data_IF_145073391328
#
_entry.id   IF_145073391328
#
_cell.length_a   1.000
_cell.length_b   1.000
_cell.length_c   1.000
_cell.angle_alpha   90.00
_cell.angle_beta   90.00
_cell.angle_gamma   90.00
#
_symmetry.space_group_name_H-M   'P 1'
#
loop_
_entity.id
_entity.type
_entity.pdbx_description
1 polymer ?
#
# COMPACT_ATOMS: atom_id res chain seq x y z
N UNK A 1 17.40 17.76 -34.69
CA UNK A 1 15.97 18.55 -34.79
C UNK A 1 15.96 19.68 -34.11
N UNK A 2 15.52 20.96 -33.72
CA UNK A 2 15.66 21.88 -32.92
C UNK A 2 14.70 21.38 -31.47
N UNK A 3 15.22 22.20 -30.56
CA UNK A 3 14.24 22.20 -29.46
C UNK A 3 12.77 22.08 -29.44
N UNK A 4 12.70 22.99 -30.46
CA UNK A 4 11.17 23.50 -30.47
C UNK A 4 10.75 22.16 -31.32
N UNK A 5 10.93 21.61 -32.35
CA UNK A 5 10.65 20.77 -32.78
C UNK A 5 9.86 19.11 -31.77
N UNK A 6 12.02 19.14 -31.27
CA UNK A 6 11.58 18.11 -30.40
C UNK A 6 10.05 18.26 -28.98
N UNK A 7 10.08 19.28 -28.71
CA UNK A 7 8.53 19.60 -27.89
C UNK A 7 7.18 19.29 -28.58
N UNK A 8 7.39 19.90 -29.79
CA UNK A 8 6.47 19.67 -30.78
C UNK A 8 6.04 18.00 -30.87
N UNK A 9 7.16 17.58 -30.98
CA UNK A 9 6.57 15.67 -30.94
C UNK A 9 5.94 14.80 -29.90
N UNK A 10 6.02 15.78 -28.77
CA UNK A 10 5.45 14.81 -27.65
C UNK A 10 3.84 14.92 -27.86
N UNK A 11 3.27 13.43 -27.77
CA UNK A 11 1.92 13.57 -27.35
C UNK A 11 0.84 14.64 -26.40
N UNK A 12 -0.29 14.43 -27.11
CA UNK A 12 -1.35 15.47 -26.10
C UNK A 12 -1.63 14.12 -25.38
N UNK A 13 -2.31 14.63 -23.96
CA UNK A 13 -2.83 14.18 -23.21
C UNK A 13 -4.14 13.20 -23.81
N UNK A 14 -4.58 13.89 -24.56
CA UNK A 14 -5.75 13.21 -25.14
C UNK A 14 -5.49 11.93 -26.13
N UNK A 15 -4.15 11.98 -26.64
CA UNK A 15 -3.89 10.72 -27.68
C UNK A 15 -3.15 10.18 -26.81
N UNK A 16 -2.74 10.66 -25.42
CA UNK A 16 -2.02 9.16 -24.68
C UNK A 16 -3.50 8.48 -24.25
N UNK A 17 -4.40 9.26 -23.74
CA UNK A 17 -5.75 8.75 -22.98
C UNK A 17 -6.27 7.61 -23.61
N UNK A 18 -6.03 7.60 -25.57
CA UNK A 18 -6.96 7.00 -25.92
C UNK A 18 -5.80 5.70 -26.57
N UNK A 19 -4.30 5.67 -26.28
CA UNK A 19 -3.59 4.49 -26.24
C UNK A 19 -4.24 3.24 -25.45
N UNK A 20 -4.27 2.27 -26.34
CA UNK A 20 -4.39 0.90 -25.63
C UNK A 20 -3.54 0.25 -24.13
N UNK A 21 -3.15 0.72 -24.27
CA UNK A 21 -1.70 0.59 -22.62
C UNK A 21 -2.42 1.19 -21.92
N UNK A 22 -2.33 2.37 -22.13
CA UNK A 22 -3.24 3.61 -20.78
C UNK A 22 -4.40 3.39 -20.40
N UNK A 23 -5.44 2.39 -21.79
CA UNK A 23 -6.82 2.37 -21.49
C UNK A 23 -6.74 1.15 -20.27
N UNK A 24 -6.01 0.44 -20.27
CA UNK A 24 -5.76 -0.34 -19.74
C UNK A 24 -5.27 -0.19 -17.94
N UNK A 25 -4.41 0.58 -18.30
CA UNK A 25 -4.02 1.22 -16.39
C UNK A 25 -5.35 2.18 -16.28
N UNK A 26 -6.35 2.45 -16.99
CA UNK A 26 -7.13 3.39 -16.68
C UNK A 26 -8.28 2.74 -15.95
N UNK A 27 -8.72 1.44 -16.48
CA UNK A 27 -9.93 0.05 -16.11
C UNK A 27 -9.09 -0.43 -14.81
N UNK A 28 -7.80 -0.37 -14.75
CA UNK A 28 -7.14 -1.15 -13.59
C UNK A 28 -7.27 -0.26 -12.01
N UNK A 29 -7.08 0.97 -12.58
CA UNK A 29 -6.44 1.99 -11.47
C UNK A 29 -7.38 3.21 -11.25
N UNK A 30 -8.12 3.35 -12.10
CA UNK A 30 -9.25 4.65 -12.55
C UNK A 30 -8.39 6.01 -13.17
N UNK A 31 -9.28 6.80 -13.66
CA UNK A 31 -8.81 7.61 -14.93
C UNK A 31 -7.77 8.97 -14.44
N UNK A 32 -8.31 9.27 -13.01
CA UNK A 32 -7.49 10.56 -12.58
C UNK A 32 -6.14 10.22 -12.36
N UNK A 33 -5.64 9.14 -11.35
CA UNK A 33 -4.47 8.39 -11.35
C UNK A 33 -3.57 8.48 -12.93
N UNK A 34 -4.28 8.22 -13.95
CA UNK A 34 -3.23 7.83 -14.90
C UNK A 34 -3.17 9.34 -15.97
N UNK A 35 -4.42 10.15 -15.59
CA UNK A 35 -4.09 11.30 -15.77
C UNK A 35 -2.92 12.28 -15.03
N UNK A 36 -2.90 11.87 -14.19
CA UNK A 36 -1.62 12.50 -13.30
C UNK A 36 -0.62 12.20 -13.46
N UNK A 37 -0.58 11.00 -14.17
CA UNK A 37 0.82 10.56 -14.27
C UNK A 37 1.67 10.74 -15.37
N UNK A 38 0.73 10.75 -16.98
CA UNK A 38 0.75 11.27 -17.94
C UNK A 38 0.94 12.57 -18.03
N UNK A 39 0.51 13.49 -16.95
CA UNK A 39 0.95 15.03 -16.88
C UNK A 39 2.60 15.34 -16.59
N UNK A 40 2.69 14.40 -15.44
CA UNK A 40 4.01 14.25 -14.94
C UNK A 40 4.65 13.71 -15.90
N UNK A 41 4.60 12.33 -16.05
CA UNK A 41 5.86 12.58 -17.44
C UNK A 41 5.71 12.96 -18.32
N UNK A 42 4.66 13.71 -19.15
CA UNK A 42 5.42 15.22 -19.90
C UNK A 42 5.97 15.92 -19.87
N UNK A 43 6.03 16.53 -18.66
CA UNK A 43 6.53 17.81 -17.61
C UNK A 43 7.64 17.16 -17.28
N UNK A 44 8.40 15.69 -17.27
CA UNK A 44 9.46 15.55 -16.82
C UNK A 44 10.70 15.44 -18.25
N UNK A 45 9.05 14.97 -19.47
CA UNK A 45 9.80 14.85 -20.63
C UNK A 45 9.86 16.57 -21.60
N UNK A 46 9.72 16.93 -21.14
CA UNK A 46 9.61 18.21 -21.45
C UNK A 46 11.02 19.09 -20.93
N UNK A 47 10.96 18.97 -19.78
CA UNK A 47 12.10 19.43 -18.87
C UNK A 47 13.19 18.92 -19.31
N UNK A 48 13.83 17.39 -19.76
CA UNK A 48 14.52 16.43 -20.15
C UNK A 48 15.48 17.20 -21.33
N UNK A 49 14.02 17.40 -22.51
CA UNK A 49 14.10 18.44 -23.61
C UNK A 49 14.97 19.66 -23.80
N UNK A 50 14.21 20.50 -22.69
CA UNK A 50 14.82 21.76 -22.33
C UNK A 50 16.12 21.79 -22.09
N UNK A 51 16.58 20.93 -20.95
CA UNK A 51 17.75 20.49 -21.03
C UNK A 51 19.07 19.90 -21.79
N UNK A 52 18.15 19.65 -22.73
CA UNK A 52 19.41 19.39 -24.29
C UNK A 52 19.32 17.83 -24.67
N UNK A 53 18.25 16.87 -23.49
CA UNK A 53 18.41 15.62 -24.00
C UNK A 53 17.32 15.25 -25.29
N UNK A 54 17.19 14.66 -26.08
CA UNK A 54 16.53 13.83 -26.76
C UNK A 54 14.74 13.66 -26.49
N UNK A 55 14.22 13.71 -27.27
CA UNK A 55 12.54 13.62 -26.93
C UNK A 55 12.44 12.39 -26.85
N UNK A 56 11.79 11.55 -25.41
CA UNK A 56 11.99 10.09 -25.06
C UNK A 56 10.73 9.72 -26.68
N UNK A 57 10.95 8.60 -26.81
CA UNK A 57 10.24 7.65 -28.12
C UNK A 57 9.16 7.59 -27.37
N UNK A 58 7.51 7.18 -28.20
CA UNK A 58 6.31 7.03 -27.91
C UNK A 58 6.40 5.84 -26.52
N UNK A 59 7.04 4.56 -27.09
CA UNK A 59 6.95 3.64 -26.22
C UNK A 59 7.65 4.13 -24.55
N UNK A 60 9.07 4.96 -25.19
CA UNK A 60 9.00 4.64 -23.42
C UNK A 60 8.57 5.90 -22.87
N UNK A 61 7.89 6.56 -23.00
CA UNK A 61 6.65 7.46 -22.56
C UNK A 61 5.68 7.09 -21.68
N UNK A 62 5.44 5.94 -22.31
CA UNK A 62 3.94 5.00 -22.34
C UNK A 62 5.44 3.99 -20.81
N UNK A 63 6.12 3.58 -21.18
CA UNK A 63 6.53 3.20 -19.91
C UNK A 63 6.65 3.50 -18.84
N UNK A 64 7.34 4.80 -18.85
CA UNK A 64 7.39 5.76 -17.85
C UNK A 64 5.97 5.86 -17.06
N UNK A 65 5.13 6.69 -17.74
CA UNK A 65 4.17 6.77 -17.26
C UNK A 65 2.91 5.51 -16.56
N UNK A 66 3.26 4.24 -17.02
CA UNK A 66 3.09 2.72 -16.31
C UNK A 66 3.85 2.81 -15.53
N UNK A 67 4.98 3.10 -14.94
CA UNK A 67 5.88 2.85 -14.00
C UNK A 67 5.43 3.79 -12.99
N UNK A 68 4.89 5.06 -13.25
CA UNK A 68 4.26 6.28 -12.41
C UNK A 68 3.34 5.42 -11.79
N UNK A 69 2.20 5.40 -12.69
CA UNK A 69 0.65 4.78 -11.66
C UNK A 69 1.13 3.62 -10.95
N UNK A 70 2.17 2.45 -11.38
CA UNK A 70 2.35 1.35 -10.25
C UNK A 70 2.86 2.20 -9.29
N UNK A 71 3.87 2.84 -9.45
CA UNK A 71 4.64 3.48 -8.21
C UNK A 71 3.47 4.45 -7.11
N UNK A 72 2.91 4.89 -7.72
CA UNK A 72 1.39 5.37 -7.04
C UNK A 72 0.53 4.28 -5.90
N UNK A 73 0.26 3.51 -6.87
CA UNK A 73 -0.68 2.52 -6.23
C UNK A 73 0.16 1.61 -5.76
N UNK A 74 1.50 1.47 -5.41
CA UNK A 74 2.18 0.40 -4.22
C UNK A 74 1.86 0.60 -2.68
N UNK A 75 1.43 -0.26 -2.41
CA UNK A 75 1.76 0.13 -0.68
C UNK A 75 2.89 0.20 -0.22
N UNK A 76 2.96 1.51 0.52
CA UNK A 76 4.40 1.53 1.60
C UNK A 76 4.50 0.39 2.40
N UNK A 77 4.03 -0.08 2.88
CA UNK A 77 4.36 -1.56 3.47
C UNK A 77 4.23 -2.49 3.06
N UNK A 78 5.26 -3.46 3.07
CA UNK A 78 5.64 -4.60 2.05
C UNK A 78 6.76 -5.13 2.86
N UNK A 79 6.33 -7.29 2.49
CA UNK A 79 6.88 -7.56 2.79
C UNK A 79 8.55 -7.76 2.61
N UNK A 80 9.57 -7.94 3.43
CA UNK A 80 11.15 -7.87 3.61
C UNK A 80 11.82 -8.90 3.90
N UNK A 81 12.83 -9.51 3.48
CA UNK A 81 13.64 -10.73 4.19
C UNK A 81 14.44 -9.94 4.92
N UNK A 82 14.80 -10.71 6.17
CA UNK A 82 15.63 -10.20 7.18
C UNK A 82 16.78 -10.97 7.33
N UNK A 83 17.80 -10.14 6.58
CA UNK A 83 19.14 -10.75 6.68
C UNK A 83 20.50 -10.21 7.32
N UNK A 84 19.49 -9.48 8.49
CA UNK A 84 20.45 -8.97 9.57
C UNK A 84 20.84 -9.86 10.60
N UNK A 85 20.30 -11.00 10.87
CA UNK A 85 20.70 -11.94 11.88
C UNK A 85 19.60 -11.21 13.34
N UNK A 86 19.18 -10.08 13.11
CA UNK A 86 18.48 -9.89 14.72
C UNK A 86 17.30 -10.04 14.58
N UNK A 87 16.67 -10.82 15.51
CA UNK A 87 15.60 -12.04 15.44
C UNK A 87 14.04 -10.62 15.78
N UNK A 88 14.39 -9.56 17.26
CA UNK A 88 13.43 -8.72 17.48
C UNK A 88 14.07 -7.31 16.88
N UNK A 89 13.50 -7.22 15.54
CA UNK A 89 14.22 -6.18 14.50
C UNK A 89 13.00 -5.20 14.81
N UNK A 90 13.26 -3.69 15.41
CA UNK A 90 12.28 -2.90 15.90
C UNK A 90 11.96 -2.20 14.41
N UNK A 91 12.84 -1.97 13.82
CA UNK A 91 12.64 -0.89 12.56
C UNK A 91 11.65 -1.85 11.23
N UNK A 92 11.89 -3.42 11.41
CA UNK A 92 11.18 -4.50 10.62
C UNK A 92 9.78 -4.95 11.32
N UNK A 93 9.36 -4.29 12.32
CA UNK A 93 8.23 -4.96 12.54
C UNK A 93 8.21 -5.78 13.93
N UNK A 94 9.22 -6.23 14.56
CA UNK A 94 9.77 -6.73 15.48
C UNK A 94 8.85 -8.49 15.42
N UNK A 95 8.29 -8.98 16.10
CA UNK A 95 8.57 -10.31 16.05
C UNK A 95 7.01 -10.29 14.61
N UNK A 96 7.45 -11.13 13.80
CA UNK A 96 6.42 -11.67 12.99
C UNK A 96 5.40 -12.71 13.81
N UNK A 97 4.21 -12.91 13.20
CA UNK A 97 3.20 -14.16 13.56
C UNK A 97 2.82 -15.01 13.04
N UNK A 98 2.95 -16.50 14.02
CA UNK A 98 3.08 -17.52 13.59
C UNK A 98 1.74 -17.60 12.31
N UNK A 99 1.53 -19.11 11.68
CA UNK A 99 0.34 -19.04 10.94
C UNK A 99 -0.62 -18.91 12.06
N UNK A 100 -1.28 -19.98 12.61
CA UNK A 100 -2.25 -20.25 13.63
C UNK A 100 -2.72 -18.44 13.71
N UNK A 101 -2.01 -17.69 14.30
CA UNK A 101 -2.20 -16.46 14.91
C UNK A 101 -3.00 -15.49 13.88
N UNK A 102 -2.01 -15.31 12.40
CA UNK A 102 -2.99 -15.10 11.38
C UNK A 102 -4.41 -15.29 11.47
N UNK A 103 -4.25 -16.52 10.93
CA UNK A 103 -5.67 -17.34 10.57
C UNK A 103 -6.49 -17.16 11.99
N UNK A 104 -6.39 -17.15 13.40
CA UNK A 104 -7.27 -16.03 13.91
C UNK A 104 -7.62 -15.12 14.09
N UNK A 105 -6.69 -14.08 13.35
CA UNK A 105 -7.03 -12.95 13.34
C UNK A 105 -7.52 -12.27 11.88
N UNK A 106 -7.47 -13.29 11.44
CA UNK A 106 -8.47 -13.46 9.96
C UNK A 106 -9.58 -14.11 9.79
N UNK A 107 -10.00 -14.96 10.64
CA UNK A 107 -11.41 -15.19 11.14
C UNK A 107 -12.08 -14.44 11.91
N UNK A 108 -11.91 -13.66 13.11
CA UNK A 108 -12.59 -13.10 13.31
C UNK A 108 -12.33 -11.25 13.08
N UNK A 109 -11.57 -11.08 11.94
CA UNK A 109 -11.99 -9.95 11.32
C UNK A 109 -12.89 -9.95 10.08
N UNK A 110 -13.11 -10.78 9.48
CA UNK A 110 -13.73 -10.97 8.27
C UNK A 110 -15.05 -10.63 8.46
N UNK A 111 -15.58 -10.29 9.69
CA UNK A 111 -17.25 -10.34 9.88
C UNK A 111 -17.64 -9.34 11.46
N UNK A 112 -18.19 -9.74 11.79
CA UNK A 112 -19.02 -8.98 13.33
C UNK A 112 -18.36 -10.12 14.23
N UNK A 113 -17.98 -9.99 15.45
CA UNK A 113 -17.75 -10.79 16.67
C UNK A 113 -18.42 -9.95 17.78
N UNK A 114 -18.21 -11.29 18.90
CA UNK A 114 -18.62 -10.77 20.56
C UNK A 114 -17.90 -9.90 20.83
N UNK A 115 -16.93 -9.09 20.40
CA UNK A 115 -15.46 -7.94 20.80
C UNK A 115 -15.98 -7.15 22.35
N UNK A 116 -17.28 -7.01 22.49
CA UNK A 116 -18.08 -6.13 23.48
C UNK A 116 -19.29 -6.43 23.81
N UNK A 117 -19.68 -8.29 23.53
CA UNK A 117 -21.21 -8.79 23.76
C UNK A 117 -21.22 -10.10 24.28
N UNK A 118 -21.52 -10.18 25.52
CA UNK A 118 -21.73 -11.45 25.62
C UNK A 118 -22.70 -12.39 25.44
N UNK A 119 -22.74 -13.41 25.11
CA UNK A 119 -23.50 -14.08 23.98
C UNK A 119 -24.46 -15.03 25.21
N UNK A 120 -23.97 -14.93 26.58
CA UNK A 120 -24.96 -15.95 27.13
C UNK A 120 -25.91 -14.99 27.77
N UNK A 121 -25.64 -13.44 28.01
CA UNK A 121 -26.20 -12.74 29.24
C UNK A 121 -26.72 -11.77 28.20
N UNK A 122 -26.54 -12.20 26.67
CA UNK A 122 -27.62 -10.73 25.72
C UNK A 122 -27.69 -9.29 25.70
N UNK A 123 -26.20 -9.15 26.72
CA UNK A 123 -26.10 -7.85 26.56
C UNK A 123 -24.58 -7.35 26.23
N UNK A 124 -24.19 -5.65 26.15
CA UNK A 124 -22.71 -5.08 26.05
C UNK A 124 -22.02 -5.86 27.23
N UNK A 125 -20.62 -6.57 26.70
CA UNK A 125 -20.13 -6.88 27.46
C UNK A 125 -18.42 -6.45 27.62
N UNK A 126 -17.54 -6.27 28.48
CA UNK A 126 -15.94 -5.70 28.34
C UNK A 126 -15.12 -6.48 27.55
N UNK A 127 -14.64 -6.12 26.31
CA UNK A 127 -13.69 -6.99 25.82
C UNK A 127 -12.82 -7.30 26.13
N UNK A 128 -11.66 -6.83 27.61
CA UNK A 128 -10.75 -7.53 28.43
C UNK A 128 -11.12 -9.02 29.18
N UNK A 129 -12.19 -9.53 29.07
CA UNK A 129 -12.24 -10.44 29.66
C UNK A 129 -11.64 -11.76 28.65
N UNK A 130 -11.40 -11.77 27.54
CA UNK A 130 -11.01 -12.47 26.48
C UNK A 130 -9.38 -12.49 26.39
N UNK A 131 -8.75 -11.90 27.22
CA UNK A 131 -7.60 -11.82 27.02
C UNK A 131 -7.00 -12.02 28.57
N UNK A 132 -7.94 -11.16 29.38
CA UNK A 132 -7.87 -11.30 31.04
C UNK A 132 -7.50 -12.86 31.67
N UNK A 133 -8.55 -13.90 30.98
CA UNK A 133 -8.93 -14.98 31.57
C UNK A 133 -7.08 -16.25 31.39
N UNK A 134 -6.72 -15.84 30.27
CA UNK A 134 -5.52 -16.29 29.64
C UNK A 134 -4.46 -15.95 30.49
N UNK A 135 -4.36 -14.68 30.53
CA UNK A 135 -3.32 -14.05 31.10
C UNK A 135 -3.12 -14.41 32.71
N UNK A 136 -4.36 -14.40 33.30
CA UNK A 136 -4.21 -15.06 34.68
C UNK A 136 -3.83 -16.37 35.10
N UNK A 137 -4.35 -17.17 33.75
CA UNK A 137 -4.15 -18.59 33.53
C UNK A 137 -2.25 -18.95 33.60
N UNK A 138 -1.64 -17.71 32.62
CA UNK A 138 -0.79 -18.14 32.87
C UNK A 138 0.42 -17.46 33.37
N UNK A 139 0.05 -16.41 34.60
CA UNK A 139 0.80 -15.79 35.12
C UNK A 139 0.45 -16.34 36.59
N UNK A 140 -0.69 -16.41 36.92
CA UNK A 140 -1.79 -16.68 38.80
C UNK A 140 -1.57 -15.54 38.98
N UNK A 141 -1.91 -14.67 38.03
CA UNK A 141 -2.25 -13.11 38.77
C UNK A 141 -3.60 -13.08 39.56
N UNK A 142 -4.56 -12.44 40.40
CA UNK A 142 -5.41 -11.83 40.77
C UNK A 142 -6.61 -11.80 39.66
N UNK A 143 -5.61 -10.37 38.66
CA UNK A 143 -6.50 -9.87 37.58
C UNK A 143 -5.13 -9.67 36.34
N UNK A 144 -6.00 -9.04 35.16
CA UNK A 144 -4.99 -8.42 34.31
C UNK A 144 -5.65 -8.01 33.42
N UNK A 145 -4.87 -6.72 32.93
CA UNK A 145 -5.45 -5.66 31.84
C UNK A 145 -4.22 -5.66 30.36
N UNK A 146 -4.90 -5.82 29.24
CA UNK A 146 -3.95 -5.20 28.12
C UNK A 146 -4.19 -3.96 27.68
N UNK A 147 -2.92 -3.30 27.55
CA UNK A 147 -3.30 -1.83 26.80
C UNK A 147 -2.45 -1.71 25.74
N UNK A 148 -2.54 -0.69 25.21
CA UNK A 148 -1.84 -0.34 23.41
C UNK A 148 -0.68 -1.13 23.47
N UNK A 149 0.74 -0.67 24.04
CA UNK A 149 1.35 -1.04 24.25
C UNK A 149 2.31 -0.64 25.58
N UNK A 150 3.34 -1.22 25.78
CA UNK A 150 4.22 -0.92 26.70
C UNK A 150 4.88 0.71 26.75
N UNK A 151 5.23 1.43 27.82
CA UNK A 151 6.13 2.47 27.27
C UNK A 151 7.77 1.90 27.36
#
# INVERSE_FOLDING_TARGET
>A
MTVHDQLRSLPSVDVLLQDPALRALIEAHGRELAVEAIRASLADARRSILDGHPAPSPGALLVWIGELVQASVRPTLRPVINATGVVIHTNLGRAPLCAAALEAMVAVGRGYSNLEYDLQAGVRGSRYVHAENLLCRLTGAEGALVVNNNA
#
